data_IF_633949878947
#
_entry.id   IF_633949878947
#
_cell.length_a   1.000
_cell.length_b   1.000
_cell.length_c   1.000
_cell.angle_alpha   90.00
_cell.angle_beta   90.00
_cell.angle_gamma   90.00
#
_symmetry.space_group_name_H-M   'P 1'
#
loop_
_entity.id
_entity.type
_entity.pdbx_description
1 polymer ?
#
# COMPACT_ATOMS: atom_id res chain seq x y z
N UNK A 1 -4.12 -31.35 35.97
CA UNK A 1 -5.03 -30.42 35.74
C UNK A 1 -3.79 -29.61 34.07
N UNK A 2 -2.99 -29.80 34.39
CA UNK A 2 -2.14 -30.04 32.72
C UNK A 2 -3.14 -30.09 31.20
N UNK A 3 -3.36 -30.98 31.63
CA UNK A 3 -4.43 -31.94 30.08
C UNK A 3 -5.76 -30.89 29.21
N UNK A 4 -5.75 -30.23 30.39
CA UNK A 4 -6.93 -29.00 30.03
C UNK A 4 -5.95 -27.71 28.84
N UNK A 5 -5.20 -27.21 29.86
CA UNK A 5 -4.63 -26.10 28.67
C UNK A 5 -4.34 -26.27 27.67
N UNK A 6 -4.07 -27.33 27.16
CA UNK A 6 -3.57 -27.73 26.15
C UNK A 6 -4.39 -27.98 24.63
N UNK A 7 -5.55 -28.04 25.12
CA UNK A 7 -6.76 -27.83 24.17
C UNK A 7 -7.22 -26.32 23.45
N UNK A 8 -7.00 -25.49 24.35
CA UNK A 8 -7.66 -23.95 24.18
C UNK A 8 -6.79 -23.41 23.26
N UNK A 9 -5.28 -23.48 22.80
CA UNK A 9 -5.07 -22.81 21.86
C UNK A 9 -5.41 -23.06 20.77
N UNK A 10 -6.27 -22.17 20.25
CA UNK A 10 -6.55 -22.38 18.57
C UNK A 10 -5.23 -22.50 17.82
N UNK A 11 -4.67 -22.93 16.92
CA UNK A 11 -3.51 -22.67 15.93
C UNK A 11 -3.78 -21.82 14.85
N UNK A 12 -3.49 -20.33 15.51
CA UNK A 12 -3.58 -19.25 14.28
C UNK A 12 -2.35 -19.58 13.24
N UNK A 13 -3.11 -19.26 11.89
CA UNK A 13 -1.84 -19.67 10.88
C UNK A 13 -0.74 -18.48 11.34
N UNK A 14 0.01 -18.57 10.99
CA UNK A 14 1.51 -17.75 11.15
C UNK A 14 1.44 -16.84 10.04
N UNK A 15 0.96 -16.26 9.95
CA UNK A 15 0.63 -14.90 9.02
C UNK A 15 2.10 -13.99 9.04
N UNK A 16 3.08 -14.61 8.90
CA UNK A 16 4.27 -13.56 8.71
C UNK A 16 4.14 -12.68 7.93
N UNK A 17 4.00 -11.17 8.49
CA UNK A 17 4.20 -9.86 7.33
C UNK A 17 5.99 -10.22 6.97
N UNK A 18 6.03 -10.31 6.00
CA UNK A 18 7.59 -10.65 5.56
C UNK A 18 8.07 -9.10 5.89
N UNK A 19 9.64 -9.50 6.47
CA UNK A 19 10.53 -8.29 6.98
C UNK A 19 9.96 -7.22 5.71
N UNK A 20 10.26 -5.60 6.10
CA UNK A 20 10.42 -4.86 5.44
C UNK A 20 11.58 -4.56 4.46
N UNK A 21 11.62 -5.45 3.25
CA UNK A 21 13.20 -5.70 2.69
C UNK A 21 13.32 -4.43 2.34
N UNK A 22 14.88 -4.46 2.41
CA UNK A 22 15.63 -3.13 1.77
C UNK A 22 15.26 -2.26 0.98
N UNK A 23 14.65 -0.68 1.01
CA UNK A 23 13.98 -0.18 0.11
C UNK A 23 14.37 0.81 -1.29
N UNK A 24 15.56 -0.10 -1.70
CA UNK A 24 15.53 0.30 -3.16
C UNK A 24 16.01 -0.93 -4.27
N UNK A 25 15.80 -1.82 -3.54
CA UNK A 25 16.01 -3.29 -4.63
C UNK A 25 15.16 -2.85 -6.00
N UNK A 26 15.91 -2.60 -6.93
CA UNK A 26 15.76 -2.94 -8.47
C UNK A 26 14.33 -3.90 -8.84
N UNK A 27 13.01 -3.31 -9.11
CA UNK A 27 12.43 -4.30 -9.34
C UNK A 27 13.05 -5.11 -10.73
N UNK A 28 12.88 -6.92 -10.30
CA UNK A 28 13.27 -7.76 -11.40
C UNK A 28 11.97 -7.59 -12.02
N UNK A 29 11.85 -7.50 -13.34
CA UNK A 29 10.66 -7.37 -13.82
C UNK A 29 10.29 -8.71 -14.54
N UNK A 30 9.36 -9.86 -14.55
CA UNK A 30 9.26 -11.26 -15.43
C UNK A 30 9.28 -10.44 -17.05
N UNK A 31 9.82 -11.75 -17.27
CA UNK A 31 9.90 -11.71 -18.61
C UNK A 31 8.51 -12.16 -19.62
N UNK A 32 8.06 -11.28 -19.97
CA UNK A 32 6.30 -12.01 -20.59
C UNK A 32 5.76 -11.13 -21.99
N UNK A 33 4.71 -12.10 -22.43
CA UNK A 33 4.42 -11.90 -23.50
C UNK A 33 2.90 -12.03 -23.87
N UNK A 34 2.34 -11.30 -23.80
CA UNK A 34 2.32 -9.78 -24.93
C UNK A 34 2.62 -8.81 -23.62
N UNK A 35 3.71 -7.88 -24.12
CA UNK A 35 4.21 -6.95 -22.83
C UNK A 35 4.53 -5.28 -24.02
N UNK A 36 4.44 -4.35 -23.38
CA UNK A 36 4.54 -2.85 -24.00
C UNK A 36 5.58 -2.23 -23.24
N UNK A 37 6.70 -1.85 -24.33
CA UNK A 37 7.66 -0.72 -23.69
C UNK A 37 7.37 0.25 -22.73
N UNK A 38 7.63 0.14 -21.59
CA UNK A 38 7.47 1.36 -20.86
C UNK A 38 8.37 2.55 -21.02
N UNK A 39 7.85 3.68 -21.74
CA UNK A 39 9.02 5.13 -21.68
C UNK A 39 8.93 5.89 -20.55
N UNK A 40 7.18 5.71 -19.77
CA UNK A 40 7.21 7.03 -19.10
C UNK A 40 5.68 6.26 -18.24
N UNK A 41 6.35 6.91 -16.55
CA UNK A 41 5.27 6.22 -16.27
C UNK A 41 4.55 7.76 -15.34
N UNK A 42 3.17 7.27 -15.05
CA UNK A 42 2.36 9.05 -14.39
C UNK A 42 1.75 8.21 -13.27
N UNK A 43 2.16 9.14 -11.78
CA UNK A 43 1.35 8.61 -10.98
C UNK A 43 0.06 9.84 -10.40
N UNK A 44 -1.53 9.37 -10.55
CA UNK A 44 -2.25 10.52 -10.33
C UNK A 44 -2.17 10.38 -9.05
N UNK A 45 -2.72 11.08 -7.82
CA UNK A 45 -3.30 11.18 -6.80
C UNK A 45 -1.83 10.96 -5.64
N UNK A 46 -0.91 11.07 -6.30
CA UNK A 46 0.41 11.31 -5.05
C UNK A 46 0.55 12.28 -4.24
N UNK A 47 0.20 13.27 -4.87
CA UNK A 47 0.17 14.56 -4.01
C UNK A 47 -0.85 14.68 -2.60
N UNK A 48 -1.62 13.67 -2.69
CA UNK A 48 -2.70 13.29 -1.12
C UNK A 48 -1.62 12.89 -0.15
N UNK A 49 -0.18 12.48 -0.61
CA UNK A 49 0.64 11.73 0.28
C UNK A 49 2.08 12.68 0.34
N UNK A 50 2.90 12.61 1.65
CA UNK A 50 4.08 12.99 1.95
C UNK A 50 5.02 13.12 0.90
N UNK A 51 5.39 13.94 0.52
CA UNK A 51 6.61 14.33 -0.87
C UNK A 51 8.01 13.52 -0.49
N UNK A 52 8.25 13.49 0.42
CA UNK A 52 9.22 12.10 1.26
C UNK A 52 9.14 11.14 0.99
N UNK A 53 8.06 10.49 0.34
CA UNK A 53 7.70 9.05 -0.26
C UNK A 53 7.56 9.18 -1.34
N UNK A 54 9.00 8.40 -2.00
CA UNK A 54 9.51 7.95 -3.21
C UNK A 54 8.50 7.22 -4.23
N UNK A 55 6.95 7.68 -4.12
CA UNK A 55 6.38 7.07 -5.32
C UNK A 55 6.80 6.65 -6.63
N UNK A 56 6.97 8.12 -6.72
CA UNK A 56 7.57 8.52 -8.34
C UNK A 56 8.35 7.98 -8.71
N UNK A 57 9.44 7.60 -7.87
CA UNK A 57 10.92 7.14 -8.11
C UNK A 57 10.46 5.74 -8.14
N UNK A 58 10.47 5.08 -7.70
CA UNK A 58 9.87 3.13 -7.82
C UNK A 58 9.01 3.38 -8.90
N UNK A 59 7.40 4.37 -9.46
CA UNK A 59 6.95 3.78 -10.89
C UNK A 59 7.90 3.93 -11.70
N UNK A 60 9.30 4.93 -11.76
CA UNK A 60 9.80 4.73 -13.00
C UNK A 60 11.29 3.87 -13.23
N UNK A 61 11.12 3.49 -12.34
CA UNK A 61 11.76 1.30 -12.03
C UNK A 61 11.33 0.86 -13.34
N UNK A 62 10.15 0.83 -13.94
CA UNK A 62 9.84 0.24 -15.23
C UNK A 62 9.92 1.13 -16.34
N UNK A 63 10.31 2.20 -16.34
CA UNK A 63 11.10 2.72 -17.65
C UNK A 63 12.22 2.31 -18.39
N UNK A 64 11.87 2.23 -19.89
CA UNK A 64 12.93 1.14 -20.29
C UNK A 64 12.58 -0.15 -20.38
N UNK A 65 11.55 -0.61 -19.48
CA UNK A 65 11.16 -2.31 -19.50
C UNK A 65 10.20 -2.66 -20.03
N UNK A 66 9.68 -3.45 -20.57
CA UNK A 66 8.90 -4.37 -21.15
C UNK A 66 7.62 -4.95 -20.42
N UNK A 67 6.55 -4.48 -20.34
CA UNK A 67 5.71 -4.48 -19.33
C UNK A 67 4.81 -5.29 -19.86
N UNK A 68 4.31 -6.79 -18.95
CA UNK A 68 2.84 -6.93 -19.54
C UNK A 68 1.90 -6.98 -18.06
N UNK A 69 0.93 -7.64 -17.81
CA UNK A 69 -0.13 -7.72 -16.58
C UNK A 69 1.11 -8.15 -15.48
N UNK A 70 1.57 -9.01 -15.38
CA UNK A 70 2.85 -9.59 -14.55
C UNK A 70 3.54 -8.51 -14.00
N UNK A 71 4.42 -8.01 -14.77
CA UNK A 71 5.25 -6.44 -14.53
C UNK A 71 4.52 -5.78 -13.96
N UNK A 72 3.34 -5.01 -14.56
CA UNK A 72 2.76 -3.85 -14.36
C UNK A 72 2.31 -4.44 -12.93
N UNK A 73 1.64 -5.81 -12.36
CA UNK A 73 0.63 -5.79 -10.98
C UNK A 73 2.08 -6.38 -9.95
N UNK A 74 3.42 -6.55 -10.46
CA UNK A 74 4.39 -5.98 -9.43
C UNK A 74 5.12 -5.07 -9.48
N UNK A 75 4.70 -3.94 -9.77
CA UNK A 75 5.19 -2.81 -9.82
C UNK A 75 3.98 -2.22 -9.03
N UNK A 76 2.79 -2.13 -9.13
CA UNK A 76 1.86 -1.74 -8.43
C UNK A 76 1.95 -2.59 -6.92
N UNK A 77 2.29 -3.88 -6.82
CA UNK A 77 2.40 -4.58 -5.56
C UNK A 77 3.65 -3.65 -4.78
N UNK A 78 4.32 -3.73 -5.11
CA UNK A 78 6.07 -2.92 -5.14
C UNK A 78 5.53 -1.16 -4.32
N UNK A 79 4.62 -0.53 -5.16
CA UNK A 79 3.64 0.91 -4.93
C UNK A 79 3.29 0.63 -3.68
N UNK A 80 2.26 -0.24 -3.43
CA UNK A 80 1.09 -0.81 -2.40
C UNK A 80 2.26 -1.18 -1.19
N UNK A 81 3.18 -2.01 -1.20
CA UNK A 81 3.74 -2.39 -0.11
C UNK A 81 4.58 -0.95 0.68
N UNK A 82 5.52 -0.05 0.21
CA UNK A 82 5.46 1.14 0.28
C UNK A 82 4.46 1.88 0.73
N UNK A 83 3.79 1.88 0.36
CA UNK A 83 2.70 2.59 1.38
C UNK A 83 2.36 1.68 2.90
N UNK A 84 1.94 0.29 2.75
CA UNK A 84 1.91 -0.21 3.92
C UNK A 84 2.92 0.29 5.07
N UNK A 85 4.35 0.11 4.61
CA UNK A 85 5.41 -0.13 4.89
C UNK A 85 5.56 1.55 5.72
N UNK A 86 4.49 2.59 5.37
CA UNK A 86 4.90 3.90 5.21
C UNK A 86 3.66 4.20 6.90
N UNK A 87 2.44 2.83 6.97
CA UNK A 87 1.68 3.68 7.57
C UNK A 87 -0.13 3.73 6.75
N UNK A 88 0.01 4.31 5.52
CA UNK A 88 -0.81 4.28 4.93
C UNK A 88 -1.29 2.92 4.23
N UNK A 89 -2.29 2.21 4.87
CA UNK A 89 -2.69 0.78 4.96
C UNK A 89 -3.99 0.91 4.26
N UNK A 90 -4.72 2.17 3.98
CA UNK A 90 -5.77 2.35 3.54
C UNK A 90 -5.62 2.61 1.96
N UNK A 91 -4.67 3.34 1.79
CA UNK A 91 -4.19 3.95 0.56
C UNK A 91 -4.03 2.37 -0.71
N UNK A 92 -4.52 2.53 -1.85
CA UNK A 92 -4.41 1.71 -3.10
C UNK A 92 -3.87 2.25 -3.84
N UNK A 93 -3.13 1.52 -4.65
CA UNK A 93 -2.53 2.11 -6.15
C UNK A 93 -3.74 1.30 -7.24
N UNK A 94 -4.37 1.31 -8.22
CA UNK A 94 -4.66 0.91 -9.59
C UNK A 94 -4.30 1.60 -10.61
N UNK A 95 -4.35 0.28 -11.60
CA UNK A 95 -4.11 0.50 -12.88
C UNK A 95 -5.58 0.90 -13.71
N UNK A 96 -5.78 2.09 -14.11
CA UNK A 96 -6.99 2.16 -14.75
C UNK A 96 -7.07 1.59 -16.55
N UNK A 97 -7.96 1.07 -16.94
CA UNK A 97 -7.72 0.77 -18.21
C UNK A 97 -7.40 1.45 -19.28
N UNK A 98 -6.36 1.35 -19.86
CA UNK A 98 -5.40 2.71 -20.27
C UNK A 98 -4.69 1.46 -21.56
N UNK A 99 -4.26 2.29 -23.04
CA UNK A 99 -4.01 2.10 -24.04
C UNK A 99 -2.64 2.21 -23.49
N UNK A 100 -1.29 0.87 -23.73
CA UNK A 100 -0.46 1.25 -23.51
C UNK A 100 0.89 1.09 -24.50
N UNK A 101 0.10 1.21 -25.98
CA UNK A 101 0.57 1.28 -26.99
C UNK A 101 1.78 2.77 -27.28
N UNK A 102 1.33 3.39 -26.65
CA UNK A 102 2.05 5.02 -26.39
C UNK A 102 3.05 4.85 -25.44
N UNK A 103 3.35 3.79 -24.61
CA UNK A 103 4.69 3.52 -23.81
C UNK A 103 4.56 4.62 -22.38
N UNK A 104 3.15 5.26 -22.42
CA UNK A 104 3.30 5.63 -20.74
C UNK A 104 1.93 5.04 -20.09
N UNK A 105 2.54 4.31 -18.90
CA UNK A 105 2.26 3.97 -17.72
C UNK A 105 1.62 4.60 -16.97
N UNK A 106 -0.18 5.06 -16.86
CA UNK A 106 -0.58 5.63 -15.35
C UNK A 106 -0.59 4.64 -14.64
N UNK A 107 -0.55 4.84 -13.08
CA UNK A 107 -1.48 4.07 -12.29
C UNK A 107 -2.02 5.45 -11.22
N UNK A 108 -2.82 5.30 -10.57
CA UNK A 108 -4.06 5.91 -9.71
C UNK A 108 -3.54 5.72 -8.30
N UNK A 109 -3.27 6.60 -7.20
CA UNK A 109 -3.31 6.59 -6.15
C UNK A 109 -4.66 6.99 -5.41
N UNK A 110 -5.12 6.01 -4.68
CA UNK A 110 -6.36 6.45 -4.42
C UNK A 110 -6.32 6.34 -2.45
N UNK A 111 -6.31 7.81 -1.96
CA UNK A 111 -5.81 7.57 -0.57
C UNK A 111 -7.15 7.24 0.14
N UNK A 112 -6.34 6.60 1.41
CA UNK A 112 -7.71 6.16 2.26
C UNK A 112 -7.94 7.43 3.40
N UNK A 113 -8.48 7.85 3.49
CA UNK A 113 -9.30 8.64 4.59
C UNK A 113 -10.25 8.23 6.07
N UNK A 114 -9.77 9.32 7.26
CA UNK A 114 -10.79 8.71 8.36
C UNK A 114 -12.14 9.54 8.31
N UNK A 115 -13.20 8.65 8.22
CA UNK A 115 -14.17 9.04 8.11
C UNK A 115 -14.98 9.67 9.63
N UNK A 116 -14.58 9.03 10.46
CA UNK A 116 -15.11 8.81 11.94
C UNK A 116 -13.94 8.17 13.04
N UNK A 117 -14.18 8.82 13.93
CA UNK A 117 -13.52 7.90 15.18
C UNK A 117 -14.58 8.11 16.71
N UNK A 118 -14.79 7.27 16.77
CA UNK A 118 -15.93 6.81 17.75
C UNK A 118 -15.45 5.95 19.05
N UNK A 119 -16.22 6.48 20.00
CA UNK A 119 -16.27 5.86 21.60
C UNK A 119 -16.71 4.46 21.37
N UNK A 120 -16.47 3.51 22.14
CA UNK A 120 -17.82 2.05 22.00
C UNK A 120 -18.58 2.81 22.97
N UNK A 121 -19.72 2.16 23.40
CA UNK A 121 -20.64 2.38 25.24
C UNK A 121 -20.07 1.86 26.01
N UNK A 122 -18.58 0.67 25.84
CA UNK A 122 -18.42 0.67 26.98
C UNK A 122 -17.31 1.53 27.63
N UNK A 123 -16.58 2.64 26.75
CA UNK A 123 -15.67 3.14 26.96
C UNK A 123 -15.98 4.05 28.40
N UNK A 124 -14.64 4.62 28.97
CA UNK A 124 -15.05 5.13 30.07
C UNK A 124 -15.43 6.88 29.46
N UNK A 125 -16.05 7.75 30.27
CA UNK A 125 -16.39 9.02 30.20
C UNK A 125 -15.04 9.82 30.10
N UNK A 126 -14.09 9.33 30.69
CA UNK A 126 -13.04 11.05 30.50
C UNK A 126 -12.12 10.78 29.68
N UNK A 127 -12.20 9.83 28.81
CA UNK A 127 -11.78 9.37 27.33
C UNK A 127 -11.58 10.39 26.37
N UNK A 128 -11.12 11.09 25.98
CA UNK A 128 -11.20 12.24 25.23
C UNK A 128 -9.92 12.03 23.81
N UNK A 129 -11.22 11.80 22.64
CA UNK A 129 -10.87 10.67 21.34
C UNK A 129 -9.65 12.06 20.90
N UNK A 130 -9.73 13.75 20.81
CA UNK A 130 -9.31 14.63 20.36
C UNK A 130 -7.32 14.23 20.90
N UNK A 131 -7.41 13.99 22.03
CA UNK A 131 -6.18 13.77 22.42
C UNK A 131 -5.69 12.62 23.14
N UNK A 132 -6.31 11.54 22.66
CA UNK A 132 -5.80 10.43 22.99
C UNK A 132 -5.83 9.88 21.84
N UNK A 133 -6.55 10.15 20.15
CA UNK A 133 -6.15 9.22 18.98
C UNK A 133 -5.71 10.53 17.77
N UNK A 134 -4.36 10.12 17.28
CA UNK A 134 -3.65 11.37 16.52
C UNK A 134 -4.78 11.54 15.69
N UNK A 135 -5.35 10.58 14.38
CA UNK A 135 -6.18 10.19 13.77
C UNK A 135 -7.41 10.94 14.11
N UNK A 136 -7.42 12.15 13.19
CA UNK A 136 -8.52 12.85 12.57
C UNK A 136 -9.84 12.56 11.48
N UNK A 137 -10.74 13.22 11.95
CA UNK A 137 -12.19 12.79 10.60
C UNK A 137 -11.22 13.66 9.72
N UNK A 138 -11.52 13.06 8.73
CA UNK A 138 -11.43 13.71 7.22
C UNK A 138 -9.49 13.86 6.63
N UNK A 139 -8.90 13.22 7.88
CA UNK A 139 -7.38 13.45 7.43
C UNK A 139 -7.00 12.18 6.59
N UNK A 140 -5.42 11.85 5.90
CA UNK A 140 -5.35 10.94 5.50
C UNK A 140 -5.48 9.62 6.47
N UNK A 141 -5.20 8.80 6.73
CA UNK A 141 -5.24 7.33 7.65
C UNK A 141 -3.62 7.55 7.45
N UNK A 142 -3.08 7.32 8.70
CA UNK A 142 -1.36 7.01 8.74
C UNK A 142 -1.76 6.85 10.10
N UNK A 143 -1.09 5.06 10.21
CA UNK A 143 -0.90 4.14 11.28
C UNK A 143 0.41 4.72 11.95
N UNK A 144 1.67 5.86 11.63
CA UNK A 144 2.50 6.03 12.35
C UNK A 144 2.32 7.55 12.80
#
# INVERSE_FOLDING_TARGET
QEALEQQLTPSAPDVRLSAPGSFAHKINFPVETPCFQIKQTELEGADALPHWLPLQKIANGAVGHCLGAKGINLLMSTLQNRLVDHGYVTTRVLAPSQDLKSGILRLVIIPGVVRHVRLTPDSDDYIQLYSSFPAHEGSLLDLR
#
